data_IF_397537610757
#
_entry.id   IF_397537610757
#
_cell.length_a   1.000
_cell.length_b   1.000
_cell.length_c   1.000
_cell.angle_alpha   90.00
_cell.angle_beta   90.00
_cell.angle_gamma   90.00
#
_symmetry.space_group_name_H-M   'P 1'
#
loop_
_entity.id
_entity.type
_entity.pdbx_description
1 polymer ?
#
# COMPACT_ATOMS: atom_id res chain seq x y z
N UNK A 1 41.10 -9.37 -4.43
CA UNK A 1 41.54 -8.15 -4.25
C UNK A 1 40.44 -7.74 -2.50
N UNK A 2 40.61 -7.70 -1.91
CA UNK A 2 39.99 -6.64 -0.85
C UNK A 2 40.79 -5.49 -0.07
N UNK A 3 40.15 -4.68 0.56
CA UNK A 3 40.26 -3.80 0.77
C UNK A 3 39.19 -2.93 1.83
N UNK A 4 39.88 -2.73 3.29
CA UNK A 4 39.64 -2.17 4.22
C UNK A 4 39.42 -0.70 4.45
N UNK A 5 37.95 -0.13 3.59
CA UNK A 5 37.68 1.35 3.88
C UNK A 5 37.84 1.89 5.60
N UNK A 6 38.22 2.30 5.49
CA UNK A 6 38.88 3.27 6.66
C UNK A 6 37.50 4.69 6.31
N UNK A 7 37.31 5.31 7.45
CA UNK A 7 35.84 6.55 7.51
C UNK A 7 36.46 7.44 6.69
N UNK A 8 35.76 7.81 5.58
CA UNK A 8 36.20 8.33 3.96
C UNK A 8 34.69 9.39 3.23
N UNK A 9 35.61 10.13 3.24
CA UNK A 9 34.50 10.96 2.41
C UNK A 9 34.52 10.64 1.23
N UNK A 10 33.25 9.84 0.39
CA UNK A 10 34.12 9.53 -1.90
C UNK A 10 32.83 10.43 -1.93
N UNK A 11 33.03 11.30 -3.08
CA UNK A 11 32.77 12.23 -3.91
C UNK A 11 32.16 10.91 -5.04
N UNK A 12 31.09 10.37 -5.57
CA UNK A 12 31.21 9.37 -6.40
C UNK A 12 31.74 9.91 -7.51
N UNK A 13 31.73 10.45 -8.40
CA UNK A 13 31.90 11.00 -9.39
C UNK A 13 33.66 10.93 -10.17
N UNK A 14 34.17 10.47 -8.69
CA UNK A 14 35.39 10.20 -8.57
C UNK A 14 35.94 8.86 -9.17
N UNK A 15 34.71 8.11 -8.68
CA UNK A 15 34.60 6.16 -9.28
C UNK A 15 34.51 6.57 -11.20
N UNK A 16 34.31 7.31 -11.51
CA UNK A 16 33.77 7.89 -12.99
C UNK A 16 35.36 7.89 -13.96
N UNK A 17 36.40 7.75 -13.08
CA UNK A 17 37.97 7.44 -13.92
C UNK A 17 37.80 5.71 -14.09
N UNK A 18 37.00 5.08 -13.32
CA UNK A 18 36.94 3.65 -13.79
C UNK A 18 35.73 2.96 -14.39
N UNK A 19 34.40 3.40 -14.15
CA UNK A 19 33.03 3.78 -14.73
C UNK A 19 32.47 4.92 -14.83
N UNK A 20 32.84 5.24 -16.35
CA UNK A 20 32.38 6.41 -17.16
C UNK A 20 31.16 7.20 -16.70
N UNK A 21 29.94 6.40 -16.40
CA UNK A 21 28.35 6.50 -15.98
C UNK A 21 28.36 7.30 -14.89
N UNK A 22 29.50 7.30 -14.09
CA UNK A 22 29.28 7.68 -12.73
C UNK A 22 29.93 9.28 -12.43
N UNK A 23 30.14 9.70 -14.02
CA UNK A 23 30.91 11.24 -13.61
C UNK A 23 29.47 11.75 -13.37
N UNK A 24 28.50 11.76 -14.02
CA UNK A 24 27.16 12.18 -13.59
C UNK A 24 26.55 12.26 -12.20
N UNK A 25 27.67 11.64 -11.04
CA UNK A 25 26.96 11.02 -9.72
C UNK A 25 27.63 11.58 -8.74
N UNK A 26 27.07 13.34 -8.97
CA UNK A 26 28.12 14.44 -8.18
C UNK A 26 27.68 14.02 -6.45
N UNK A 27 26.99 13.10 -5.73
CA UNK A 27 26.59 12.82 -4.31
C UNK A 27 28.21 12.33 -4.08
N UNK A 28 27.60 13.87 -2.79
CA UNK A 28 29.28 13.08 -1.37
C UNK A 28 28.38 12.10 -0.28
N UNK A 29 29.25 10.82 -0.41
CA UNK A 29 28.83 9.76 0.82
C UNK A 29 30.12 9.81 1.87
N UNK A 30 29.79 9.60 3.26
CA UNK A 30 30.62 9.19 4.36
C UNK A 30 30.56 7.92 4.48
N UNK A 31 31.54 7.17 3.57
CA UNK A 31 31.89 5.27 3.72
C UNK A 31 32.54 4.96 4.78
N UNK A 32 32.42 3.44 5.59
CA UNK A 32 33.04 3.22 5.62
C UNK A 32 32.62 1.78 5.77
N UNK A 33 33.84 0.44 5.82
CA UNK A 33 33.73 -1.15 5.95
C UNK A 33 34.36 -1.79 4.57
N UNK A 34 34.19 -2.84 5.02
CA UNK A 34 35.25 -4.08 3.94
C UNK A 34 34.32 -4.70 2.89
N UNK A 35 35.43 -3.99 1.52
CA UNK A 35 34.87 -4.49 0.43
C UNK A 35 36.15 -5.48 -0.42
N UNK A 36 35.59 -6.77 -0.64
CA UNK A 36 36.58 -7.81 -1.17
C UNK A 36 35.50 -8.34 -2.31
N UNK A 37 36.52 -8.79 -3.32
CA UNK A 37 36.52 -9.26 -4.65
C UNK A 37 36.65 -8.77 -6.00
N UNK A 38 36.29 -8.82 -7.20
CA UNK A 38 36.43 -7.72 -7.88
C UNK A 38 35.38 -7.00 -8.72
N UNK A 39 35.21 -6.51 -9.54
CA UNK A 39 33.88 -5.44 -9.91
C UNK A 39 32.95 -6.22 -10.50
N UNK A 40 33.51 -7.23 -11.38
CA UNK A 40 32.43 -8.24 -11.75
C UNK A 40 31.72 -9.52 -10.47
N UNK A 41 32.36 -9.44 -9.36
CA UNK A 41 31.81 -10.38 -8.31
C UNK A 41 32.84 -9.49 -7.24
N UNK A 42 31.58 -8.73 -6.62
CA UNK A 42 32.47 -8.47 -5.03
C UNK A 42 31.38 -8.84 -3.96
N UNK A 43 31.69 -8.25 -2.73
CA UNK A 43 30.79 -8.53 -1.20
C UNK A 43 31.30 -7.59 -0.61
N UNK A 44 30.74 -7.29 0.56
CA UNK A 44 30.84 -6.21 1.42
C UNK A 44 30.74 -6.75 2.86
N UNK A 45 31.39 -6.23 3.95
CA UNK A 45 31.46 -6.87 5.38
C UNK A 45 31.05 -5.47 6.28
N UNK A 46 30.35 -5.20 6.50
CA UNK A 46 29.80 -4.15 7.98
C UNK A 46 30.10 -2.92 7.08
N UNK A 47 29.08 -2.76 5.87
CA UNK A 47 29.94 -1.32 5.07
C UNK A 47 28.66 -0.45 5.40
N UNK A 48 28.96 0.77 5.77
CA UNK A 48 28.09 1.83 6.02
C UNK A 48 28.53 3.12 5.13
N UNK A 49 27.16 3.85 4.87
CA UNK A 49 27.18 5.23 4.33
C UNK A 49 26.06 6.20 4.69
N UNK A 50 26.86 7.37 5.11
CA UNK A 50 25.81 8.33 5.19
C UNK A 50 25.53 9.40 3.67
N UNK A 51 24.69 9.99 3.64
CA UNK A 51 24.45 10.96 2.37
C UNK A 51 22.96 11.66 2.85
N UNK A 52 22.94 12.58 2.46
CA UNK A 52 22.42 14.13 2.80
C UNK A 52 22.36 14.52 4.29
N UNK A 53 20.96 14.92 4.91
CA UNK A 53 21.18 15.07 6.19
C UNK A 53 20.56 14.47 7.36
N UNK A 54 19.83 12.61 6.55
CA UNK A 54 19.22 12.11 7.22
C UNK A 54 19.34 10.40 7.20
N UNK A 55 19.86 10.47 5.42
CA UNK A 55 19.75 8.92 5.13
C UNK A 55 21.68 8.12 6.01
N UNK A 56 21.14 6.68 5.89
CA UNK A 56 22.04 6.19 6.25
C UNK A 56 21.69 4.65 6.53
N UNK A 57 22.63 4.19 5.88
CA UNK A 57 22.97 2.59 5.67
C UNK A 57 23.87 2.09 6.33
N UNK A 58 23.47 0.67 6.70
CA UNK A 58 24.44 -0.51 7.09
C UNK A 58 23.77 -1.73 7.10
N UNK A 59 24.74 -2.52 6.16
CA UNK A 59 24.34 -3.76 6.30
C UNK A 59 25.54 -4.48 5.12
N UNK A 60 25.38 -5.75 4.73
CA UNK A 60 26.60 -6.70 3.87
C UNK A 60 25.81 -6.72 3.07
N UNK A 61 26.46 -6.21 1.44
CA UNK A 61 25.72 -6.74 0.26
C UNK A 61 26.56 -7.14 -0.60
N UNK A 62 26.16 -8.28 -2.21
CA UNK A 62 27.24 -9.03 -3.02
C UNK A 62 26.66 -8.67 -3.95
N UNK A 63 27.24 -8.07 -5.05
CA UNK A 63 26.84 -7.35 -6.42
C UNK A 63 27.98 -8.42 -7.43
N UNK A 64 26.92 -9.27 -8.08
CA UNK A 64 27.49 -10.27 -9.53
C UNK A 64 27.28 -10.00 -10.73
N UNK A 65 27.89 -9.10 -11.65
CA UNK A 65 27.70 -8.58 -13.00
C UNK A 65 28.08 -7.62 -13.20
N UNK A 66 28.86 -6.97 -12.75
CA UNK A 66 29.07 -5.23 -13.22
C UNK A 66 30.11 -5.72 -14.04
N UNK A 67 30.50 -4.58 -14.56
CA UNK A 67 29.48 -3.11 -14.93
C UNK A 67 28.35 -3.47 -15.74
N UNK A 68 27.89 -4.30 -16.25
CA UNK A 68 26.61 -4.30 -16.55
C UNK A 68 25.33 -4.25 -15.51
N UNK A 69 25.07 -3.34 -15.30
CA UNK A 69 23.96 -3.37 -13.84
C UNK A 69 22.90 -4.06 -13.87
N UNK A 70 22.12 -3.64 -15.39
CA UNK A 70 20.99 -4.49 -15.50
C UNK A 70 20.91 -6.03 -15.56
N UNK A 71 21.89 -6.65 -16.02
CA UNK A 71 21.82 -7.96 -15.80
C UNK A 71 22.54 -8.83 -14.26
N UNK A 72 22.75 -7.59 -13.41
CA UNK A 72 23.93 -8.23 -12.47
C UNK A 72 22.62 -8.42 -11.48
N UNK A 73 22.89 -9.12 -10.00
CA UNK A 73 22.64 -10.29 -9.68
C UNK A 73 22.53 -9.61 -8.48
N UNK A 74 22.22 -9.01 -7.30
CA UNK A 74 22.11 -8.53 -6.26
C UNK A 74 21.73 -9.10 -4.99
N UNK A 75 22.57 -9.17 -3.93
CA UNK A 75 21.99 -9.31 -2.58
C UNK A 75 22.00 -8.20 -1.16
N UNK A 76 21.21 -7.72 -1.02
CA UNK A 76 21.25 -6.54 0.05
C UNK A 76 20.61 -7.24 1.27
N UNK A 77 21.89 -7.41 2.65
CA UNK A 77 21.42 -7.86 4.14
C UNK A 77 21.18 -6.69 4.75
N UNK A 78 20.08 -5.61 4.71
CA UNK A 78 19.73 -4.05 5.13
C UNK A 78 20.04 -4.60 6.88
N UNK A 79 21.39 -4.29 7.76
CA UNK A 79 21.07 -3.92 9.40
C UNK A 79 20.10 -2.77 9.69
N UNK A 80 20.43 -1.79 9.12
CA UNK A 80 19.51 -0.19 9.29
C UNK A 80 20.01 0.35 8.15
N UNK A 81 18.73 1.05 7.29
CA UNK A 81 18.69 1.58 6.34
C UNK A 81 17.81 2.71 7.25
N UNK A 82 18.52 4.47 6.78
CA UNK A 82 17.11 5.34 7.01
C UNK A 82 17.14 5.74 5.91
N UNK A 83 16.20 6.68 5.43
CA UNK A 83 16.08 7.02 4.25
C UNK A 83 14.53 8.35 4.59
N UNK A 84 15.13 9.40 3.76
CA UNK A 84 13.79 10.41 3.67
C UNK A 84 13.51 10.31 2.38
N UNK A 85 12.88 10.97 1.91
CA UNK A 85 12.00 11.24 0.56
C UNK A 85 12.71 12.66 0.18
N UNK A 86 13.34 14.03 1.28
CA UNK A 86 13.96 14.74 0.84
C UNK A 86 15.55 14.49 0.19
N UNK A 87 16.19 13.41 1.05
CA UNK A 87 17.48 13.09 0.75
C UNK A 87 17.26 12.27 -0.80
N UNK A 88 16.35 11.52 -0.73
CA UNK A 88 16.24 10.61 -2.08
C UNK A 88 16.21 11.31 -3.59
N UNK A 89 14.73 12.39 -3.27
CA UNK A 89 14.82 13.86 -4.49
C UNK A 89 16.23 14.20 -4.74
N UNK A 90 17.14 13.96 -3.95
CA UNK A 90 18.45 14.84 -4.17
C UNK A 90 19.47 14.07 -4.77
N UNK A 91 19.59 12.62 -4.53
CA UNK A 91 20.61 11.91 -5.13
C UNK A 91 20.57 11.86 -6.64
N UNK A 92 21.78 12.32 -7.17
CA UNK A 92 21.69 11.81 -8.51
C UNK A 92 22.04 10.81 -9.41
N UNK A 93 21.31 9.90 -10.29
CA UNK A 93 21.72 9.19 -10.94
C UNK A 93 22.52 9.26 -12.11
N UNK A 94 23.25 8.57 -12.60
CA UNK A 94 23.77 8.66 -14.08
C UNK A 94 23.01 9.24 -14.78
N UNK A 95 23.31 10.14 -15.94
CA UNK A 95 22.56 10.34 -16.77
C UNK A 95 21.39 11.50 -16.74
N UNK A 96 22.01 11.98 -15.05
CA UNK A 96 21.05 12.87 -14.27
C UNK A 96 19.37 12.94 -14.39
N UNK A 97 19.19 11.74 -14.41
CA UNK A 97 17.85 11.15 -14.01
C UNK A 97 17.39 11.18 -12.46
N UNK A 98 16.01 12.10 -12.48
CA UNK A 98 15.37 12.57 -11.59
C UNK A 98 14.87 11.43 -10.69
N UNK A 99 15.30 11.13 -9.63
CA UNK A 99 14.40 10.16 -8.70
C UNK A 99 12.43 10.62 -7.99
N UNK A 100 11.84 10.19 -9.30
CA UNK A 100 10.36 10.11 -8.86
C UNK A 100 10.29 9.42 -8.08
N UNK A 101 9.06 9.98 -7.02
CA UNK A 101 8.89 9.34 -5.66
C UNK A 101 7.41 9.71 -5.50
N UNK A 102 6.52 8.57 -5.29
CA UNK A 102 5.16 8.85 -5.11
C UNK A 102 4.98 9.68 -3.92
N UNK A 103 4.00 10.27 -3.72
CA UNK A 103 3.36 11.45 -2.56
C UNK A 103 3.06 10.64 -1.51
N UNK A 104 2.37 9.48 -1.63
CA UNK A 104 2.78 8.49 -0.18
C UNK A 104 4.34 8.73 0.48
N UNK A 105 5.00 8.36 -0.21
CA UNK A 105 6.68 8.64 0.62
C UNK A 105 7.06 9.76 1.44
N UNK A 106 6.28 11.24 0.93
CA UNK A 106 6.09 12.20 1.67
C UNK A 106 5.14 11.74 3.36
N UNK A 107 4.16 11.85 2.82
CA UNK A 107 3.21 11.11 4.38
C UNK A 107 3.88 9.95 5.11
N UNK A 108 4.58 9.20 4.61
CA UNK A 108 5.30 8.37 5.28
C UNK A 108 6.11 8.69 5.99
N UNK A 109 6.70 9.88 5.83
CA UNK A 109 7.93 10.37 6.63
C UNK A 109 9.21 9.93 6.68
N UNK A 110 9.99 9.97 8.04
CA UNK A 110 11.21 8.68 8.02
C UNK A 110 10.96 7.71 7.48
N UNK A 111 11.74 6.79 6.63
CA UNK A 111 11.52 5.67 6.23
C UNK A 111 12.89 4.91 7.14
N UNK A 112 12.53 3.84 7.86
CA UNK A 112 13.70 3.13 8.50
C UNK A 112 13.44 1.52 8.33
N UNK A 113 14.60 0.69 7.42
CA UNK A 113 14.14 -0.76 6.57
C UNK A 113 15.09 -1.53 7.74
N UNK A 114 14.75 -2.81 7.61
CA UNK A 114 15.87 -4.11 8.22
C UNK A 114 15.11 -4.87 7.30
N UNK A 115 15.73 -5.98 7.03
CA UNK A 115 15.62 -7.07 6.16
C UNK A 115 16.47 -7.36 4.94
N UNK A 116 16.07 -7.87 4.14
CA UNK A 116 16.78 -8.56 2.87
C UNK A 116 16.55 -8.29 1.41
N UNK A 117 17.22 -8.02 0.46
CA UNK A 117 16.72 -7.60 -0.50
C UNK A 117 17.32 -8.70 -1.60
N UNK A 118 16.69 -9.80 -2.21
CA UNK A 118 17.58 -10.52 -3.59
C UNK A 118 17.38 -10.68 -5.03
N UNK A 119 17.97 -10.22 -5.69
CA UNK A 119 17.61 -10.20 -7.18
C UNK A 119 17.80 -9.12 -7.72
N UNK A 120 17.78 -8.87 -9.27
CA UNK A 120 18.28 -7.45 -10.16
C UNK A 120 17.11 -6.28 -9.86
N UNK A 121 17.48 -5.58 -10.49
CA UNK A 121 17.06 -4.02 -10.75
C UNK A 121 15.40 -4.07 -10.97
N UNK A 122 15.13 -4.79 -11.70
CA UNK A 122 13.83 -5.54 -12.60
C UNK A 122 13.16 -6.40 -11.69
N UNK A 123 13.47 -7.34 -10.89
CA UNK A 123 13.02 -8.58 -10.20
C UNK A 123 13.76 -8.81 -9.15
N UNK A 124 13.15 -8.72 -7.99
CA UNK A 124 14.04 -8.91 -6.54
C UNK A 124 12.94 -9.23 -5.51
N UNK A 125 12.93 -10.28 -4.90
CA UNK A 125 12.28 -9.90 -3.37
C UNK A 125 12.85 -9.63 -2.57
N UNK A 126 11.77 -8.50 -1.93
CA UNK A 126 12.08 -7.70 -0.67
C UNK A 126 11.01 -8.24 0.68
N UNK A 127 12.24 -8.76 1.32
CA UNK A 127 11.49 -9.64 2.81
C UNK A 127 12.15 -8.52 3.96
N UNK A 128 11.44 -7.58 4.41
CA UNK A 128 12.09 -6.89 4.93
C UNK A 128 10.64 -5.91 6.01
N UNK A 129 11.42 -5.45 7.36
CA UNK A 129 10.38 -4.67 8.15
C UNK A 129 10.80 -3.39 7.89
N UNK A 130 9.75 -2.22 8.03
CA UNK A 130 9.91 -1.39 7.18
C UNK A 130 8.91 0.00 8.50
N UNK A 131 9.45 0.64 8.99
CA UNK A 131 8.94 1.52 10.06
C UNK A 131 9.11 2.66 9.35
N UNK A 132 7.78 3.34 9.91
CA UNK A 132 7.74 4.73 9.07
C UNK A 132 6.90 5.79 10.24
N UNK A 133 6.88 7.37 10.39
CA UNK A 133 6.03 7.91 10.95
C UNK A 133 4.48 7.38 10.60
N UNK A 134 4.43 7.31 9.60
CA UNK A 134 3.21 6.43 9.08
C UNK A 134 2.63 5.14 9.56
N UNK A 135 3.67 4.71 10.42
CA UNK A 135 3.59 3.37 10.92
C UNK A 135 4.46 1.86 10.38
N UNK A 136 4.10 0.77 10.71
CA UNK A 136 4.96 -0.49 10.34
C UNK A 136 4.18 -1.59 9.13
N UNK A 137 5.44 -1.61 8.30
CA UNK A 137 4.89 -2.46 7.28
C UNK A 137 6.11 -3.70 7.50
N UNK A 138 5.40 -5.16 7.25
CA UNK A 138 5.82 -6.20 6.92
C UNK A 138 5.86 -6.60 5.71
N UNK A 139 7.14 -6.98 5.08
CA UNK A 139 7.05 -7.82 3.43
C UNK A 139 7.54 -8.56 3.12
N UNK A 140 6.70 -9.37 2.58
CA UNK A 140 7.65 -10.95 1.36
C UNK A 140 6.86 -10.82 0.32
N UNK A 141 7.27 -9.64 -0.37
CA UNK A 141 6.88 -9.00 -1.86
C UNK A 141 8.25 -9.76 -2.71
N UNK A 142 7.67 -10.46 -3.69
CA UNK A 142 8.59 -10.15 -5.20
C UNK A 142 7.71 -9.25 -5.86
N UNK A 143 8.85 -8.09 -6.33
CA UNK A 143 8.47 -7.30 -7.56
C UNK A 143 9.29 -7.46 -8.82
N UNK A 144 8.33 -7.97 -9.81
CA UNK A 144 9.22 -7.71 -11.06
C UNK A 144 8.52 -5.87 -12.26
N UNK A 145 9.69 -5.84 -12.72
CA UNK A 145 9.03 -4.74 -13.80
C UNK A 145 9.30 -5.24 -14.85
N UNK A 146 8.50 -5.17 -16.25
CA UNK A 146 9.14 -5.98 -17.71
C UNK A 146 9.59 -4.57 -18.47
N UNK A 147 11.09 -4.71 -18.39
CA UNK A 147 11.76 -3.33 -18.92
C UNK A 147 11.30 -2.84 -20.72
N UNK A 148 10.72 -3.29 -21.10
CA UNK A 148 9.95 -2.98 -22.20
C UNK A 148 8.81 -2.15 -22.57
N UNK A 149 7.71 -2.59 -21.50
CA UNK A 149 6.26 -2.16 -21.53
C UNK A 149 6.30 -1.03 -20.07
N UNK A 150 7.34 -1.41 -18.74
CA UNK A 150 7.78 -0.62 -17.77
C UNK A 150 6.17 -0.73 -16.86
N UNK A 151 5.75 -2.14 -16.78
CA UNK A 151 4.59 -2.77 -16.17
C UNK A 151 5.15 -3.01 -15.29
N UNK A 152 4.97 -2.69 -13.93
CA UNK A 152 5.05 -3.23 -12.73
C UNK A 152 4.52 -4.79 -11.99
N UNK A 153 4.71 -6.05 -12.08
CA UNK A 153 4.18 -7.01 -11.16
C UNK A 153 4.34 -7.19 -10.03
N UNK A 154 3.76 -7.57 -9.12
CA UNK A 154 3.84 -8.29 -7.38
C UNK A 154 3.35 -8.95 -7.02
N UNK A 155 3.65 -9.79 -6.12
CA UNK A 155 2.84 -10.94 -5.44
C UNK A 155 3.99 -11.38 -4.07
N UNK A 156 3.11 -11.69 -2.84
CA UNK A 156 3.54 -12.14 -1.70
C UNK A 156 2.22 -11.69 -0.50
N UNK A 157 2.85 -11.14 0.32
CA UNK A 157 2.13 -11.45 1.85
C UNK A 157 2.79 -9.84 2.03
N UNK A 158 1.58 -8.79 2.88
CA UNK A 158 1.76 -7.56 3.50
C UNK A 158 1.69 -7.60 5.08
N UNK A 159 2.07 -7.60 5.85
CA UNK A 159 1.25 -7.34 7.18
C UNK A 159 1.69 -5.62 7.64
N UNK A 160 0.44 -5.25 8.04
CA UNK A 160 0.94 -3.63 8.52
C UNK A 160 0.27 -4.12 10.32
N UNK A 161 1.16 -2.99 11.04
CA UNK A 161 0.66 -2.35 12.17
C UNK A 161 0.44 -0.91 12.35
N UNK A 162 -1.13 -0.15 12.54
CA UNK A 162 -1.33 0.65 12.87
C UNK A 162 -0.84 1.86 11.55
N UNK A 163 -1.16 1.56 10.67
CA UNK A 163 -0.61 2.09 9.79
C UNK A 163 -1.72 3.49 9.22
N UNK A 164 -1.11 4.45 9.72
CA UNK A 164 -1.81 5.75 9.03
C UNK A 164 -2.28 5.84 7.67
N UNK A 165 -3.52 4.76 7.21
CA UNK A 165 -3.91 5.10 5.91
C UNK A 165 -4.43 6.21 5.26
N UNK A 166 -5.26 7.27 6.11
CA UNK A 166 -5.91 8.79 6.17
C UNK A 166 -4.28 9.03 5.53
N UNK A 167 -4.28 9.51 6.11
CA UNK A 167 -2.29 10.21 5.95
C UNK A 167 -2.30 9.87 4.69
N UNK A 168 -1.65 8.53 4.41
CA UNK A 168 -1.11 8.06 3.60
C UNK A 168 -1.98 8.50 2.05
N UNK A 169 -3.04 8.13 1.90
CA UNK A 169 -4.08 8.54 0.78
C UNK A 169 -4.65 10.14 1.25
N UNK A 170 -4.57 10.88 1.82
CA UNK A 170 -4.95 12.13 2.07
C UNK A 170 -6.65 12.03 2.18
N UNK A 171 -7.12 11.26 2.63
CA UNK A 171 -8.04 11.03 3.38
C UNK A 171 -8.65 10.55 4.82
N UNK A 172 -7.97 11.56 5.75
CA UNK A 172 -8.14 11.35 7.00
C UNK A 172 -9.31 11.66 7.83
N UNK A 173 -10.26 12.12 6.76
CA UNK A 173 -11.67 12.19 7.32
C UNK A 173 -12.36 10.86 7.08
N UNK A 174 -11.93 10.22 6.41
CA UNK A 174 -12.60 8.90 5.74
C UNK A 174 -12.00 7.76 6.57
N UNK A 175 -10.53 8.04 6.36
CA UNK A 175 -9.62 6.56 7.06
C UNK A 175 -8.81 7.33 8.17
N UNK A 176 -9.01 6.20 9.27
CA UNK A 176 -7.82 6.37 10.27
C UNK A 176 -6.68 5.46 10.32
N UNK A 177 -6.25 4.64 11.34
CA UNK A 177 -4.96 3.38 11.56
C UNK A 177 -5.62 2.39 10.78
N UNK A 178 -5.06 1.82 10.16
CA UNK A 178 -5.03 0.03 9.33
C UNK A 178 -3.99 -1.09 10.17
N UNK A 179 -4.81 -1.83 10.58
CA UNK A 179 -3.71 -3.27 10.73
C UNK A 179 -4.55 -4.19 10.21
N UNK A 180 -3.26 -4.86 8.96
CA UNK A 180 -3.70 -6.04 7.92
C UNK A 180 -3.04 -6.91 7.96
N UNK A 181 -3.51 -8.23 7.74
CA UNK A 181 -2.45 -9.28 7.11
C UNK A 181 -2.94 -9.70 6.04
N UNK A 182 -2.24 -9.43 4.88
CA UNK A 182 -3.10 -9.41 3.30
C UNK A 182 -2.11 -10.56 2.32
N UNK A 183 -2.17 -11.40 1.62
CA UNK A 183 -1.84 -11.93 0.97
C UNK A 183 -2.27 -10.84 -0.72
N UNK A 184 -1.41 -10.93 -1.73
CA UNK A 184 -1.95 -9.89 -2.68
C UNK A 184 -0.62 -10.21 -3.93
N UNK A 185 -1.56 -10.33 -5.40
CA UNK A 185 -0.91 -10.12 -6.50
C UNK A 185 -1.59 -9.20 -7.50
N UNK A 186 -0.45 -8.51 -8.08
CA UNK A 186 -0.77 -7.59 -9.42
C UNK A 186 0.10 -7.39 -9.77
N UNK A 187 -0.26 -6.47 -11.09
CA UNK A 187 0.18 -5.65 -12.03
C UNK A 187 -0.51 -4.58 -12.46
N UNK A 188 0.81 -3.35 -12.55
CA UNK A 188 0.03 -2.23 -12.70
C UNK A 188 -0.16 -1.41 -11.30
N UNK A 189 0.25 0.11 -11.48
CA UNK A 189 0.43 0.69 -9.71
C UNK A 189 -0.22 1.85 -10.21
N UNK A 190 -1.00 2.22 -11.11
CA UNK A 190 -2.58 3.07 -11.19
C UNK A 190 -3.82 2.48 -12.07
N UNK A 191 -4.91 2.64 -11.13
CA UNK A 191 -6.05 2.15 -11.49
C UNK A 191 -6.59 1.74 -13.13
N UNK A 192 -5.95 2.64 -13.68
CA UNK A 192 -5.94 2.34 -15.48
C UNK A 192 -5.36 1.19 -16.17
N UNK A 193 -4.47 0.59 -15.19
CA UNK A 193 -3.31 -0.24 -15.70
C UNK A 193 -3.58 -1.84 -14.31
N UNK A 194 -4.32 -1.37 -13.37
CA UNK A 194 -4.07 -1.59 -12.28
C UNK A 194 -5.32 -3.39 -12.62
N UNK A 195 -4.67 -4.44 -12.76
CA UNK A 195 -5.09 -6.03 -11.92
C UNK A 195 -4.52 -6.30 -10.94
N UNK A 196 -5.34 -6.60 -10.13
CA UNK A 196 -5.17 -7.15 -8.17
C UNK A 196 -5.90 -7.58 -7.89
N UNK A 197 -5.28 -8.51 -6.98
CA UNK A 197 -6.43 -9.72 -6.20
C UNK A 197 -5.65 -9.88 -4.45
N UNK A 198 -6.50 -9.76 -3.44
CA UNK A 198 -6.04 -9.26 -2.37
C UNK A 198 -7.15 -10.13 -1.82
N UNK A 199 -6.28 -11.03 -0.71
CA UNK A 199 -6.80 -11.97 0.24
C UNK A 199 -6.52 -11.67 1.33
N UNK A 200 -6.82 -10.93 2.39
CA UNK A 200 -6.45 -10.67 3.60
C UNK A 200 -7.73 -10.47 5.16
N UNK A 201 -6.78 -10.37 6.01
CA UNK A 201 -8.04 -10.14 7.49
C UNK A 201 -7.45 -8.71 7.98
N UNK A 202 -8.60 -7.63 7.77
CA UNK A 202 -7.88 -6.55 8.67
C UNK A 202 -8.50 -6.94 9.93
N UNK A 203 -7.13 -6.58 10.92
CA UNK A 203 -7.35 -6.66 12.15
C UNK A 203 -7.90 -5.67 13.13
N UNK A 204 -7.79 -4.59 12.59
CA UNK A 204 -8.32 -3.34 12.64
C UNK A 204 -8.59 -2.28 11.75
N UNK A 205 -9.23 -1.22 11.51
CA UNK A 205 -9.48 -0.19 10.53
C UNK A 205 -10.18 0.92 11.53
N UNK A 206 -10.34 2.00 11.37
CA UNK A 206 -11.02 3.11 11.55
C UNK A 206 -11.35 3.70 10.09
N UNK A 207 -12.92 3.90 10.54
CA UNK A 207 -13.73 4.63 8.94
C UNK A 207 -14.49 5.47 9.39
N UNK A 208 -14.49 6.67 8.97
CA UNK A 208 -15.44 7.25 9.56
C UNK A 208 -15.41 7.69 11.17
N UNK A 209 -14.11 7.63 12.13
CA UNK A 209 -14.25 7.89 13.44
C UNK A 209 -13.91 6.70 13.84
N UNK A 210 -14.67 5.34 13.63
CA UNK A 210 -15.30 4.20 14.24
C UNK A 210 -14.12 3.54 14.00
N UNK A 211 -13.63 2.50 15.18
CA UNK A 211 -12.97 1.19 14.91
C UNK A 211 -13.91 0.28 14.58
N UNK A 212 -13.34 -0.70 13.60
CA UNK A 212 -14.16 -1.86 13.12
C UNK A 212 -13.12 -2.35 13.54
N UNK A 213 -13.11 -4.00 13.98
CA UNK A 213 -12.41 -5.30 13.95
C UNK A 213 -12.59 -6.48 13.14
N UNK A 214 -11.69 -7.55 12.88
CA UNK A 214 -11.88 -8.80 12.90
C UNK A 214 -13.30 -8.69 11.23
N UNK A 215 -12.17 -8.25 10.56
CA UNK A 215 -12.56 -8.19 8.74
C UNK A 215 -11.61 -8.81 8.41
N UNK A 216 -12.73 -9.81 7.20
CA UNK A 216 -12.22 -10.77 6.49
C UNK A 216 -12.63 -10.19 5.09
N UNK A 217 -11.37 -9.92 4.45
CA UNK A 217 -11.22 -9.15 2.96
C UNK A 217 -10.93 -10.07 1.79
N UNK A 218 -11.81 -10.07 0.71
CA UNK A 218 -11.43 -10.76 -0.57
C UNK A 218 -11.64 -9.41 -1.72
N UNK A 219 -11.09 -9.40 -2.49
CA UNK A 219 -11.07 -8.39 -3.39
C UNK A 219 -10.17 -8.53 -5.01
N UNK A 220 -10.96 -8.08 -6.42
CA UNK A 220 -10.10 -8.22 -7.35
C UNK A 220 -10.45 -7.02 -8.25
N UNK A 221 -9.55 -6.56 -8.78
CA UNK A 221 -9.59 -5.35 -9.30
C UNK A 221 -9.01 -5.57 -11.01
N UNK A 222 -9.71 -5.26 -11.74
CA UNK A 222 -9.34 -6.23 -13.24
C UNK A 222 -10.31 -5.36 -14.27
N UNK A 223 -9.84 -4.95 -15.45
CA UNK A 223 -10.02 -3.80 -16.79
C UNK A 223 -11.12 -3.28 -15.65
N UNK A 224 -10.83 -2.55 -15.04
CA UNK A 224 -11.21 -1.21 -14.46
C UNK A 224 -12.93 -1.20 -13.62
N UNK A 225 -13.10 -2.83 -13.32
CA UNK A 225 -14.06 -3.56 -12.43
C UNK A 225 -13.27 -3.75 -11.48
N UNK A 226 -13.72 -3.55 -10.18
CA UNK A 226 -13.59 -4.25 -8.94
C UNK A 226 -14.87 -5.08 -8.70
N UNK A 227 -14.69 -5.96 -7.84
CA UNK A 227 -15.45 -6.77 -6.95
C UNK A 227 -14.80 -7.26 -5.59
N UNK A 228 -15.69 -7.39 -4.82
CA UNK A 228 -15.00 -7.48 -3.46
C UNK A 228 -16.07 -7.95 -2.44
N UNK A 229 -15.57 -8.93 -1.63
CA UNK A 229 -16.53 -9.38 -0.23
C UNK A 229 -15.69 -9.21 0.49
N UNK A 230 -16.38 -8.91 1.70
CA UNK A 230 -16.13 -8.13 3.13
C UNK A 230 -17.47 -9.15 4.34
N UNK A 231 -16.78 -9.03 5.35
CA UNK A 231 -17.37 -9.86 6.27
C UNK A 231 -16.92 -9.50 7.44
N UNK A 232 -17.68 -8.46 8.49
CA UNK A 232 -17.33 -7.98 9.73
C UNK A 232 -17.74 -8.67 10.97
N UNK A 233 -17.33 -9.34 11.25
CA UNK A 233 -17.59 -10.04 12.65
C UNK A 233 -16.99 -8.82 14.25
N UNK A 234 -17.40 -7.43 14.07
CA UNK A 234 -17.61 -6.52 14.95
C UNK A 234 -18.12 -6.24 16.29
N UNK A 235 -18.25 -6.19 16.96
CA UNK A 235 -19.87 -5.89 18.36
C UNK A 235 -20.41 -4.73 17.80
N UNK A 236 -20.24 -3.49 16.75
CA UNK A 236 -20.93 -2.87 16.83
C UNK A 236 -21.44 -2.64 15.32
N UNK A 237 -20.96 -4.23 14.08
CA UNK A 237 -21.41 -4.50 13.07
C UNK A 237 -20.83 -5.90 12.77
N UNK A 238 -21.86 -6.68 12.33
CA UNK A 238 -21.90 -7.83 11.95
C UNK A 238 -23.05 -7.66 10.60
N UNK A 239 -21.96 -8.21 9.29
CA UNK A 239 -21.90 -7.58 7.92
C UNK A 239 -21.58 -8.20 6.93
N UNK A 240 -22.02 -9.06 6.54
CA UNK A 240 -21.60 -9.87 5.00
C UNK A 240 -21.91 -8.73 3.68
N UNK A 241 -21.18 -8.41 3.53
CA UNK A 241 -21.26 -7.89 1.79
C UNK A 241 -20.24 -8.15 0.27
N UNK A 242 -21.47 -8.55 -0.57
CA UNK A 242 -20.65 -8.62 -1.61
C UNK A 242 -20.77 -7.72 -2.81
N UNK A 243 -19.59 -6.67 -3.31
CA UNK A 243 -20.29 -5.82 -4.33
C UNK A 243 -19.06 -5.67 -5.44
N UNK A 244 -19.38 -4.90 -6.79
CA UNK A 244 -18.83 -4.91 -7.76
C UNK A 244 -19.20 -3.31 -8.18
N UNK A 245 -17.57 -2.93 -8.66
CA UNK A 245 -17.80 -1.87 -9.23
C UNK A 245 -17.36 -1.67 -10.72
N UNK A 246 -18.18 -1.35 -11.74
CA UNK A 246 -17.60 -1.03 -13.05
C UNK A 246 -17.51 -0.24 -13.31
N UNK A 247 -16.18 0.56 -13.06
CA UNK A 247 -15.70 2.06 -13.66
C UNK A 247 -15.39 2.39 -15.31
N UNK A 248 -15.67 1.74 -16.66
CA UNK A 248 -15.64 1.72 -17.65
C UNK A 248 -16.80 2.37 -18.12
N UNK A 249 -17.65 2.86 -17.87
CA UNK A 249 -19.14 3.88 -18.28
C UNK A 249 -18.43 5.27 -17.54
N UNK A 250 -18.71 6.16 -18.50
CA UNK A 250 -18.75 7.62 -17.98
C UNK A 250 -19.40 8.06 -16.50
N UNK A 251 -20.03 7.29 -16.12
CA UNK A 251 -20.67 7.05 -14.76
C UNK A 251 -20.67 5.60 -14.57
N UNK A 252 -19.69 5.66 -13.47
CA UNK A 252 -19.74 3.94 -12.77
C UNK A 252 -21.02 3.28 -12.39
N UNK A 253 -20.61 2.49 -12.41
CA UNK A 253 -22.10 1.04 -11.99
C UNK A 253 -22.37 0.42 -10.66
N UNK A 254 -22.78 0.56 -9.52
CA UNK A 254 -22.44 -0.26 -8.48
C UNK A 254 -23.42 -1.21 -8.37
N UNK A 255 -22.97 -2.44 -7.95
CA UNK A 255 -24.21 -3.61 -7.95
C UNK A 255 -23.49 -4.03 -6.77
N UNK A 256 -24.59 -4.38 -5.31
CA UNK A 256 -23.90 -4.72 -4.41
C UNK A 256 -25.14 -5.34 -3.60
N UNK A 257 -25.21 -6.37 -2.58
CA UNK A 257 -25.84 -7.37 -1.95
C UNK A 257 -24.95 -7.27 -0.59
N UNK A 258 -25.92 -6.78 0.43
CA UNK A 258 -25.10 -6.96 1.85
C UNK A 258 -26.24 -7.47 2.37
N UNK A 259 -26.00 -8.50 3.46
CA UNK A 259 -26.77 -8.70 5.29
C UNK A 259 -26.54 -8.34 6.42
N UNK A 260 -26.78 -7.29 6.54
CA UNK A 260 -27.02 -6.37 7.89
C UNK A 260 -27.40 -7.65 9.35
N UNK A 261 -26.69 -8.26 9.70
CA UNK A 261 -27.10 -9.23 11.36
C UNK A 261 -27.01 -8.49 12.14
N UNK A 262 -26.27 -7.35 12.71
CA UNK A 262 -26.14 -6.69 13.22
C UNK A 262 -25.91 -5.22 13.10
N UNK A 263 -26.46 -4.38 13.80
CA UNK A 263 -25.58 -3.12 13.37
C UNK A 263 -26.13 -2.33 14.63
N UNK A 264 -25.17 -1.44 15.49
CA UNK A 264 -25.18 -1.05 16.70
C UNK A 264 -24.70 0.32 16.22
N UNK A 265 -26.25 1.64 15.92
CA UNK A 265 -25.85 2.94 14.87
C UNK A 265 -25.55 3.70 15.71
N UNK A 266 -26.21 3.87 16.93
CA UNK A 266 -25.25 4.78 18.28
C UNK A 266 -24.00 4.61 18.48
N UNK A 267 -23.56 3.23 18.96
CA UNK A 267 -22.01 3.27 18.63
C UNK A 267 -21.20 3.17 17.69
N UNK A 268 -21.87 3.48 16.65
CA UNK A 268 -21.41 3.95 14.90
C UNK A 268 -21.72 5.24 14.74
N UNK A 269 -21.93 5.62 15.86
CA UNK A 269 -22.31 7.55 15.61
C UNK A 269 -22.99 7.87 14.83
N UNK A 270 -23.90 7.75 13.99
CA UNK A 270 -24.83 7.60 12.81
C UNK A 270 -26.03 8.30 13.12
N UNK A 271 -26.20 8.64 14.44
CA UNK A 271 -27.34 9.17 14.86
C UNK A 271 -27.52 9.52 16.15
N UNK A 272 -27.62 10.89 16.46
CA UNK A 272 -27.59 11.41 17.50
C UNK A 272 -29.10 11.63 18.80
N UNK A 273 -29.85 10.31 18.21
CA UNK A 273 -31.41 10.11 18.73
C UNK A 273 -31.40 9.19 20.00
N UNK A 274 -30.78 8.01 19.88
CA UNK A 274 -31.45 7.53 21.32
C UNK A 274 -30.04 6.52 21.61
N UNK A 275 -29.54 5.95 22.45
CA UNK A 275 -28.75 5.38 23.52
C UNK A 275 -28.71 3.62 22.49
N UNK A 276 -29.85 3.45 21.96
CA UNK A 276 -29.99 1.74 21.81
C UNK A 276 -30.63 1.82 20.27
N UNK A 277 -30.16 1.68 19.12
CA UNK A 277 -30.26 1.58 17.93
C UNK A 277 -30.24 0.57 17.23
N UNK A 278 -30.25 -0.42 17.10
CA UNK A 278 -29.75 -1.44 16.86
C UNK A 278 -30.87 -2.10 15.03
N UNK A 279 -30.26 -2.19 13.94
CA UNK A 279 -30.32 -2.65 13.04
C UNK A 279 -29.88 -4.22 12.58
N UNK A 280 -31.04 -4.97 12.17
CA UNK A 280 -30.65 -5.84 10.95
C UNK A 280 -31.69 -5.35 9.75
N UNK A 281 -30.99 -6.13 8.82
CA UNK A 281 -31.36 -5.71 7.24
C UNK A 281 -30.92 -6.82 6.01
N UNK A 282 -31.02 -6.62 5.16
CA UNK A 282 -31.12 -7.56 3.30
C UNK A 282 -30.81 -6.23 2.48
N UNK A 283 -30.47 -5.95 2.17
CA UNK A 283 -29.73 -4.55 1.34
C UNK A 283 -29.25 -5.30 -0.40
N UNK A 284 -30.18 -4.67 -1.19
CA UNK A 284 -29.45 -4.69 -2.44
C UNK A 284 -29.48 -3.68 -3.76
N UNK A 285 -28.83 -3.54 -4.10
CA UNK A 285 -28.72 -2.45 -4.92
C UNK A 285 -28.17 -2.43 -6.65
N UNK A 286 -28.39 -2.15 -7.47
CA UNK A 286 -27.91 -1.48 -8.54
C UNK A 286 -28.07 0.13 -9.10
N UNK A 287 -27.27 0.58 -8.96
CA UNK A 287 -27.49 1.94 -9.07
C UNK A 287 -26.13 2.44 -10.13
N UNK A 288 -26.29 3.43 -10.30
CA UNK A 288 -25.42 4.55 -11.20
C UNK A 288 -24.92 5.59 -10.87
N UNK A 289 -23.66 6.81 -10.69
CA UNK A 289 -23.94 7.54 -10.40
C UNK A 289 -22.25 8.06 -9.71
N UNK A 290 -22.03 9.60 -9.37
CA UNK A 290 -20.57 9.54 -8.90
C UNK A 290 -21.30 10.24 -7.50
N UNK A 291 -22.18 11.20 -7.61
CA UNK A 291 -22.81 11.80 -5.72
C UNK A 291 -23.67 11.25 -5.83
N UNK A 292 -24.31 11.83 -4.44
CA UNK A 292 -25.77 11.14 -4.01
C UNK A 292 -26.68 11.84 -5.15
N UNK A 293 -26.77 13.04 -5.40
CA UNK A 293 -27.31 13.79 -6.44
C UNK A 293 -28.06 13.29 -7.84
N UNK A 294 -27.14 12.27 -8.38
CA UNK A 294 -26.74 11.76 -9.77
C UNK A 294 -26.87 10.17 -9.68
N UNK A 295 -27.27 9.90 -8.20
CA UNK A 295 -27.56 8.39 -8.32
C UNK A 295 -28.82 8.00 -8.65
N UNK A 296 -28.90 7.25 -9.92
CA UNK A 296 -30.16 6.24 -10.76
C UNK A 296 -29.98 5.06 -10.39
N UNK A 297 -31.02 3.95 -10.25
CA UNK A 297 -31.35 2.84 -10.59
C UNK A 297 -32.11 2.33 -9.33
N UNK A 298 -31.76 1.18 -8.42
CA UNK A 298 -32.88 0.61 -7.52
C UNK A 298 -32.01 0.43 -6.63
N UNK A 299 -32.59 0.76 -5.28
CA UNK A 299 -32.15 0.16 -4.20
C UNK A 299 -33.70 -0.58 -3.27
N UNK A 300 -33.15 -1.78 -2.94
CA UNK A 300 -34.26 -2.83 -2.63
C UNK A 300 -33.65 -3.27 -0.83
N UNK A 301 -34.09 -3.16 0.07
CA UNK A 301 -34.54 -3.46 1.49
C UNK A 301 -35.49 -4.25 1.42
N UNK A 302 -34.73 -5.42 2.32
CA UNK A 302 -35.85 -6.18 2.97
C UNK A 302 -35.71 -7.18 4.31
N UNK A 303 -36.78 -7.56 5.10
CA UNK A 303 -36.64 -8.33 6.18
C UNK A 303 -35.96 -7.24 7.31
N UNK A 304 -36.46 -5.82 7.43
CA UNK A 304 -35.87 -5.28 8.21
C UNK A 304 -36.41 -5.42 9.40
N UNK A 305 -35.35 -5.41 10.44
CA UNK A 305 -36.08 -4.66 12.10
C UNK A 305 -35.19 -4.14 12.68
N UNK A 306 -35.69 -3.18 13.05
CA UNK A 306 -35.01 -1.82 13.52
C UNK A 306 -35.81 -1.62 15.17
N UNK A 307 -34.56 -1.70 16.30
CA UNK A 307 -34.61 -1.81 17.56
C UNK A 307 -34.53 -0.53 18.42
N UNK A 308 -35.48 0.08 18.88
CA UNK A 308 -34.95 1.64 20.06
C UNK A 308 -35.28 0.82 21.41
N UNK A 309 -35.20 2.72 22.13
CA UNK A 309 -35.54 1.96 23.66
C UNK A 309 -37.17 1.85 23.75
N UNK A 310 -38.00 2.34 22.62
CA UNK A 310 -39.71 2.21 23.06
C UNK A 310 -40.16 0.82 21.96
N UNK A 311 -39.12 0.09 21.36
CA UNK A 311 -39.37 -1.09 20.93
C UNK A 311 -39.17 -1.31 19.90
N UNK A 312 -39.65 -2.66 19.18
CA UNK A 312 -38.88 -3.30 17.72
C UNK A 312 -39.98 -2.94 16.84
N UNK A 313 -39.54 -2.24 15.71
CA UNK A 313 -40.06 -2.20 14.22
C UNK A 313 -39.68 -2.86 13.24
N UNK A 314 -40.78 -3.84 12.78
CA UNK A 314 -40.41 -4.58 11.61
C UNK A 314 -40.91 -4.08 9.95
N UNK A 315 -40.13 -3.76 9.10
CA UNK A 315 -40.45 -3.91 7.72
C UNK A 315 -39.87 -4.61 6.83
N UNK A 316 -41.30 -5.53 6.08
CA UNK A 316 -41.04 -6.73 5.09
C UNK A 316 -40.34 -6.22 3.95
N UNK A 317 -40.40 -4.92 3.24
CA UNK A 317 -39.70 -4.87 2.27
C UNK A 317 -39.71 -2.99 1.86
N UNK A 318 -38.92 -2.69 1.55
CA UNK A 318 -38.71 -1.35 0.87
C UNK A 318 -38.19 -1.13 -0.69
N UNK A 319 -38.33 -0.34 -1.48
CA UNK A 319 -37.88 -0.55 -3.08
C UNK A 319 -37.72 1.03 -3.32
N UNK A 320 -36.99 1.49 -3.19
CA UNK A 320 -36.34 2.76 -3.72
C UNK A 320 -36.04 2.83 -5.10
N UNK A 321 -36.80 3.44 -6.11
CA UNK A 321 -35.86 3.97 -7.80
C UNK A 321 -36.24 5.16 -7.87
N UNK A 322 -34.27 5.25 -8.58
CA UNK A 322 -34.56 6.67 -8.68
C UNK A 322 -34.21 6.76 -10.39
N UNK A 323 -35.32 7.50 -10.55
CA UNK A 323 -34.98 7.77 -12.50
C UNK A 323 -34.63 8.89 -12.73
N UNK A 324 -33.68 9.35 -13.67
CA UNK A 324 -33.24 10.92 -13.78
C UNK A 324 -34.55 11.05 -14.85
N UNK A 325 -35.29 12.16 -14.78
CA UNK A 325 -35.93 13.07 -15.36
C UNK A 325 -35.04 13.41 -16.38
N UNK A 326 -35.03 12.95 -17.79
CA UNK A 326 -33.99 13.84 -19.02
C UNK A 326 -34.46 15.02 -19.03
#
# INVERSE_FOLDING_TARGET
MEADVKPSHLYMADIGYFAPVMFDMTNHLDISGVVSGVVSDFKSEQFSFNYGKQTYYLGNFSVKGLPDFYTSDMVFQISKLQASAGDLRQFQLPGKIAIELPEELNAAGLVRVKGRFTGRYNEFLAVADVNTDAGFIKTDLKVKTDPRTEVVSYSGHLITKKLQLGKLLQQEETFGHLSLNASLKGSGINLETADLSIDGKIHEIDLLGINYKDIDLKGELSEKRFSGWIDIEDEKLDLDFNGEIDMNAKVPVFNFESEIKHADLAAMNLLDQDSVMLIKSKISANLSGITLDEVQGSLRIRNTAYSDSRGTYLMDSLVLKVDSDA
#
